data_IF_882723003500
#
_entry.id   IF_882723003500
#
_cell.length_a   1.000
_cell.length_b   1.000
_cell.length_c   1.000
_cell.angle_alpha   90.00
_cell.angle_beta   90.00
_cell.angle_gamma   90.00
#
_symmetry.space_group_name_H-M   'P 1'
#
loop_
_entity.id
_entity.type
_entity.pdbx_description
1 polymer ?
#
# COMPACT_ATOMS: atom_id res chain seq x y z
N UNK A 1 47.32 -3.82 46.27
CA UNK A 1 47.65 -3.97 44.54
C UNK A 1 46.93 -3.62 44.16
N UNK A 2 46.66 -2.56 43.26
CA UNK A 2 46.60 -1.85 42.29
C UNK A 2 46.29 -2.66 40.84
N UNK A 3 45.50 -3.57 40.24
CA UNK A 3 46.14 -4.06 39.11
C UNK A 3 44.25 -3.31 38.36
N UNK A 4 45.09 -2.22 37.40
CA UNK A 4 44.68 -1.32 36.65
C UNK A 4 44.18 -1.98 34.77
N UNK A 5 43.15 -2.40 34.18
CA UNK A 5 42.79 -2.95 32.41
C UNK A 5 42.99 -1.65 32.04
N UNK A 6 43.55 -1.29 31.22
CA UNK A 6 43.28 0.15 29.74
C UNK A 6 42.22 -0.59 28.89
N UNK A 7 41.18 0.18 29.26
CA UNK A 7 39.92 0.40 28.26
C UNK A 7 40.16 1.12 27.18
N UNK A 8 40.56 0.28 26.42
CA UNK A 8 41.06 1.33 24.50
C UNK A 8 39.39 1.72 24.38
N UNK A 9 39.49 3.12 24.20
CA UNK A 9 37.63 3.69 23.25
C UNK A 9 38.38 3.89 22.12
N UNK A 10 37.95 3.10 21.18
CA UNK A 10 38.57 3.36 19.39
C UNK A 10 37.20 4.60 19.52
N UNK A 11 37.39 5.90 18.81
CA UNK A 11 36.55 7.11 18.55
C UNK A 11 36.33 6.92 17.04
N UNK A 12 35.35 6.94 17.20
CA UNK A 12 34.34 6.69 15.51
C UNK A 12 34.31 8.37 15.27
N UNK A 13 35.14 8.67 14.32
CA UNK A 13 35.07 9.59 13.41
C UNK A 13 34.02 10.28 12.92
N UNK A 14 32.70 10.80 13.57
CA UNK A 14 31.43 11.95 12.82
C UNK A 14 31.88 12.43 11.67
N UNK A 15 31.87 12.06 10.67
CA UNK A 15 31.86 12.85 9.22
C UNK A 15 30.65 13.55 9.30
N UNK A 16 31.07 14.94 9.67
CA UNK A 16 29.89 15.89 9.70
C UNK A 16 29.53 16.17 8.04
N UNK A 17 28.79 15.94 7.62
CA UNK A 17 28.33 16.21 5.86
C UNK A 17 27.44 17.68 6.10
N UNK A 18 28.41 18.50 5.40
CA UNK A 18 27.92 19.74 5.66
C UNK A 18 27.30 19.90 3.71
N UNK A 19 25.69 19.64 3.78
CA UNK A 19 24.80 20.05 2.90
C UNK A 19 24.94 21.94 2.59
N UNK A 20 25.33 22.13 1.90
CA UNK A 20 25.75 23.42 1.62
C UNK A 20 24.79 23.84 -0.08
N UNK A 21 23.64 24.08 0.91
CA UNK A 21 22.77 24.94 -0.57
C UNK A 21 23.22 26.24 -1.31
N UNK A 22 23.90 26.36 -2.34
CA UNK A 22 24.81 27.64 -2.99
C UNK A 22 22.49 27.91 -3.47
N UNK A 23 22.23 28.87 -2.92
CA UNK A 23 21.06 30.04 -3.15
C UNK A 23 21.92 30.64 -4.40
N UNK A 24 21.73 30.57 -5.77
CA UNK A 24 22.65 31.68 -6.70
C UNK A 24 21.29 32.68 -7.06
N UNK A 25 21.45 33.88 -6.08
CA UNK A 25 20.71 35.04 -6.40
C UNK A 25 21.61 35.91 -6.90
N UNK A 26 21.14 36.47 -7.98
CA UNK A 26 21.34 38.22 -8.76
C UNK A 26 22.45 37.67 -9.89
N UNK A 27 21.95 37.46 -11.10
CA UNK A 27 22.60 37.95 -11.88
C UNK A 27 21.61 38.81 -12.74
N UNK A 28 21.55 40.21 -12.35
CA UNK A 28 20.22 41.02 -12.98
C UNK A 28 20.41 42.15 -12.28
N UNK A 29 22.18 43.10 -12.55
CA UNK A 29 22.77 44.31 -12.67
C UNK A 29 24.01 44.40 -12.57
N UNK A 30 24.21 44.36 -14.17
CA UNK A 30 25.65 45.43 -15.02
C UNK A 30 25.16 45.10 -16.34
N UNK A 31 24.24 45.86 -17.08
CA UNK A 31 24.18 46.01 -18.50
C UNK A 31 25.38 47.61 -18.47
N UNK A 32 26.28 47.44 -19.37
CA UNK A 32 27.56 48.31 -19.64
C UNK A 32 28.87 47.59 -20.80
N UNK A 33 27.96 48.18 -22.15
CA UNK A 33 29.09 48.25 -23.45
C UNK A 33 29.30 46.61 -23.99
N UNK A 34 28.58 46.42 -25.13
CA UNK A 34 28.89 45.79 -26.02
C UNK A 34 27.07 45.54 -27.07
N UNK A 35 26.74 46.62 -27.76
CA UNK A 35 25.94 46.83 -29.00
C UNK A 35 26.67 46.43 -29.82
N UNK A 36 26.33 44.74 -30.57
CA UNK A 36 26.39 44.99 -32.55
C UNK A 36 26.23 43.54 -32.86
N UNK A 37 24.73 43.35 -33.62
CA UNK A 37 24.92 42.85 -34.73
C UNK A 37 24.72 41.04 -34.45
N UNK A 38 23.15 40.88 -34.84
CA UNK A 38 22.51 39.64 -35.18
C UNK A 38 21.58 38.94 -34.68
N UNK A 39 20.40 38.49 -34.95
CA UNK A 39 19.63 37.26 -34.54
C UNK A 39 18.36 37.98 -33.33
N UNK A 40 17.36 38.20 -34.08
CA UNK A 40 15.64 38.91 -33.84
C UNK A 40 15.35 36.74 -33.26
N UNK A 41 15.50 36.36 -32.11
CA UNK A 41 15.13 34.90 -31.71
C UNK A 41 15.24 35.05 -30.16
N UNK A 42 14.24 34.48 -29.53
CA UNK A 42 13.74 33.70 -28.77
C UNK A 42 13.38 34.88 -27.21
N UNK A 43 12.91 35.47 -27.40
CA UNK A 43 11.83 35.52 -25.98
C UNK A 43 10.74 34.74 -25.91
N UNK A 44 11.01 32.98 -26.02
CA UNK A 44 10.30 32.32 -25.21
C UNK A 44 10.27 32.46 -23.85
N UNK A 45 8.67 33.25 -23.47
CA UNK A 45 8.57 33.36 -21.76
C UNK A 45 8.12 31.52 -21.51
N UNK A 46 8.84 31.60 -20.38
CA UNK A 46 9.06 29.79 -19.61
C UNK A 46 8.08 30.59 -18.73
N UNK A 47 6.57 30.45 -19.12
CA UNK A 47 5.59 30.24 -18.10
C UNK A 47 5.88 28.94 -17.81
N UNK A 48 6.00 28.43 -17.07
CA UNK A 48 6.23 27.01 -16.54
C UNK A 48 4.41 26.91 -16.02
N UNK A 49 3.77 25.67 -17.21
CA UNK A 49 2.47 25.66 -16.74
C UNK A 49 2.20 24.90 -15.46
N UNK A 50 1.74 25.54 -14.48
CA UNK A 50 0.79 24.84 -12.97
C UNK A 50 0.64 23.40 -13.63
N UNK A 51 1.03 22.62 -12.66
CA UNK A 51 1.23 20.87 -12.98
C UNK A 51 -0.02 21.13 -13.05
N UNK A 52 -0.85 20.55 -14.37
CA UNK A 52 -1.74 19.95 -14.58
C UNK A 52 -2.52 18.98 -14.02
N UNK A 53 -2.97 18.73 -12.85
CA UNK A 53 -3.74 17.40 -12.42
C UNK A 53 -4.53 17.11 -13.38
N UNK A 54 -3.96 16.17 -14.36
CA UNK A 54 -4.49 15.06 -15.58
C UNK A 54 -5.94 14.70 -14.54
N UNK A 55 -6.87 15.29 -14.34
CA UNK A 55 -8.30 14.69 -13.78
C UNK A 55 -8.33 13.29 -14.68
N UNK A 56 -7.93 12.21 -13.84
CA UNK A 56 -8.33 10.59 -13.98
C UNK A 56 -9.29 10.16 -14.49
N UNK A 57 -9.50 10.54 -15.75
CA UNK A 57 -10.84 9.88 -16.37
C UNK A 57 -12.35 10.94 -15.58
N UNK A 58 -12.04 12.49 -15.18
CA UNK A 58 -12.86 13.43 -15.01
C UNK A 58 -12.49 13.06 -13.55
N UNK A 59 -12.05 12.79 -12.79
CA UNK A 59 -12.05 12.18 -10.90
C UNK A 59 -11.56 13.37 -10.56
N UNK A 60 -12.13 13.85 -9.78
CA UNK A 60 -11.36 14.83 -8.22
C UNK A 60 -10.94 14.02 -7.02
N UNK A 61 -9.77 14.74 -6.58
CA UNK A 61 -9.91 14.19 -5.05
C UNK A 61 -11.02 14.60 -3.91
N UNK A 62 -11.39 13.84 -3.62
CA UNK A 62 -12.68 13.78 -2.68
C UNK A 62 -12.13 14.63 -1.75
N UNK A 63 -11.44 15.03 -1.05
CA UNK A 63 -10.99 16.36 -0.14
C UNK A 63 -11.83 17.73 -1.00
N UNK A 64 -11.88 17.87 -2.37
CA UNK A 64 -12.28 18.89 -2.54
C UNK A 64 -13.39 18.78 -3.86
N UNK A 65 -14.16 17.34 -3.45
CA UNK A 65 -15.75 17.79 -4.03
C UNK A 65 -16.63 17.73 -3.35
N UNK A 66 -17.52 18.92 -3.94
CA UNK A 66 -18.65 19.79 -3.25
C UNK A 66 -19.66 18.25 -3.56
N UNK A 67 -19.34 18.08 -4.48
CA UNK A 67 -20.74 16.27 -4.20
C UNK A 67 -20.64 15.36 -3.12
N UNK A 68 -19.51 14.98 -2.96
CA UNK A 68 -18.88 14.50 -1.63
C UNK A 68 -18.85 15.12 -0.29
N UNK A 69 -19.07 16.18 0.25
CA UNK A 69 -19.76 16.81 1.35
C UNK A 69 -21.08 16.97 1.28
N UNK A 70 -21.69 16.99 -0.09
CA UNK A 70 -23.24 16.43 -0.09
C UNK A 70 -23.95 15.19 0.12
N UNK A 71 -23.16 14.20 0.00
CA UNK A 71 -23.10 12.78 0.56
C UNK A 71 -23.20 13.20 1.73
N UNK A 72 -21.87 13.10 2.64
CA UNK A 72 -21.78 13.16 4.04
C UNK A 72 -22.79 13.80 4.65
N UNK A 73 -23.64 15.36 4.29
CA UNK A 73 -24.31 15.97 5.07
C UNK A 73 -25.91 15.17 4.97
N UNK A 74 -26.19 14.70 3.81
CA UNK A 74 -27.02 13.63 3.48
C UNK A 74 -27.60 12.47 4.36
N UNK A 75 -26.06 12.02 4.67
CA UNK A 75 -26.12 11.00 5.82
C UNK A 75 -26.06 11.15 7.34
N UNK A 76 -25.34 12.28 7.58
CA UNK A 76 -25.31 12.75 8.86
C UNK A 76 -26.79 13.12 9.00
N UNK A 77 -27.40 14.05 8.42
CA UNK A 77 -28.66 14.57 8.22
C UNK A 77 -30.04 13.19 8.64
N UNK A 78 -29.79 12.09 8.28
CA UNK A 78 -30.26 10.98 8.38
C UNK A 78 -30.33 10.33 9.23
N UNK A 79 -29.48 10.28 10.14
CA UNK A 79 -28.67 9.82 11.50
C UNK A 79 -29.28 10.55 12.43
N UNK A 80 -29.25 12.02 12.66
CA UNK A 80 -29.95 12.92 13.29
C UNK A 80 -31.46 13.32 13.37
N UNK A 81 -31.83 12.81 11.98
CA UNK A 81 -33.39 12.87 12.54
C UNK A 81 -33.42 11.55 13.12
N UNK A 82 -33.30 10.11 12.89
CA UNK A 82 -33.00 8.77 13.98
C UNK A 82 -32.91 9.14 15.15
N UNK A 83 -31.87 9.85 15.42
CA UNK A 83 -31.51 10.52 17.18
C UNK A 83 -32.34 11.09 17.66
N UNK A 84 -33.49 12.06 16.81
CA UNK A 84 -34.24 12.99 17.89
C UNK A 84 -35.49 11.71 17.94
N UNK A 85 -35.80 10.86 17.78
CA UNK A 85 -36.64 9.56 18.07
C UNK A 85 -36.53 8.88 19.05
N UNK A 86 -35.17 9.34 19.74
CA UNK A 86 -34.86 8.65 20.86
C UNK A 86 -34.51 9.90 22.12
N UNK A 87 -34.72 9.32 23.53
CA UNK A 87 -34.48 10.05 24.57
C UNK A 87 -32.72 10.13 24.69
N UNK A 88 -32.29 11.25 25.47
CA UNK A 88 -30.66 11.47 25.06
C UNK A 88 -29.67 10.57 25.70
N UNK A 89 -30.34 9.59 26.91
CA UNK A 89 -29.64 8.97 27.62
C UNK A 89 -30.23 7.14 27.26
N UNK A 90 -31.01 7.39 25.97
CA UNK A 90 -30.91 5.93 25.97
C UNK A 90 -29.92 5.03 25.43
N UNK A 91 -29.83 3.70 25.38
CA UNK A 91 -28.93 2.82 24.70
C UNK A 91 -28.88 3.18 22.87
N UNK A 92 -29.93 3.72 22.36
CA UNK A 92 -29.97 3.41 20.94
C UNK A 92 -29.66 4.86 20.39
N UNK A 93 -29.85 5.93 21.38
CA UNK A 93 -28.96 7.17 21.45
C UNK A 93 -27.46 6.79 21.27
N UNK A 94 -27.43 6.70 22.55
CA UNK A 94 -25.65 6.49 22.24
C UNK A 94 -24.79 5.73 21.71
N UNK A 95 -25.72 4.42 20.71
CA UNK A 95 -24.91 3.73 19.26
C UNK A 95 -25.41 4.87 18.06
N UNK A 96 -25.86 5.73 18.07
CA UNK A 96 -26.37 6.62 16.79
C UNK A 96 -25.67 8.12 17.01
N UNK A 97 -25.33 8.38 18.66
CA UNK A 97 -24.01 9.40 18.35
C UNK A 97 -22.97 8.82 17.86
N UNK A 98 -22.44 7.32 18.15
CA UNK A 98 -21.26 6.37 18.31
C UNK A 98 -21.42 6.30 16.44
N UNK A 99 -22.13 6.11 16.04
CA UNK A 99 -22.12 5.73 14.77
C UNK A 99 -21.98 7.47 13.66
N UNK A 100 -22.93 8.37 14.11
CA UNK A 100 -22.41 9.85 13.82
C UNK A 100 -20.68 9.91 13.39
N UNK A 101 -20.20 9.80 15.12
CA UNK A 101 -18.75 9.76 14.85
C UNK A 101 -18.12 8.85 13.99
N UNK A 102 -18.56 8.23 13.76
CA UNK A 102 -17.71 6.52 13.15
C UNK A 102 -18.02 7.20 11.44
N UNK A 103 -18.73 8.11 11.20
CA UNK A 103 -19.57 8.38 9.93
C UNK A 103 -18.60 9.32 9.07
N UNK A 104 -18.34 10.23 10.05
CA UNK A 104 -16.93 11.65 9.86
C UNK A 104 -15.83 10.98 9.80
N UNK A 105 -15.27 9.94 10.78
CA UNK A 105 -14.21 9.74 10.98
C UNK A 105 -14.25 9.12 9.71
N UNK A 106 -15.12 8.29 9.07
CA UNK A 106 -14.81 7.40 7.51
C UNK A 106 -15.03 8.33 6.66
N UNK A 107 -15.49 9.44 6.07
CA UNK A 107 -15.41 10.51 5.63
C UNK A 107 -14.45 11.54 5.63
N UNK A 108 -13.74 11.51 6.51
CA UNK A 108 -12.41 12.12 6.59
C UNK A 108 -11.10 11.04 6.35
N UNK A 109 -11.30 10.02 6.77
CA UNK A 109 -10.17 8.91 5.99
C UNK A 109 -10.32 8.93 5.47
N UNK A 110 -11.35 8.96 3.88
CA UNK A 110 -11.19 8.58 2.69
C UNK A 110 -10.72 9.94 1.81
N UNK A 111 -11.38 10.93 2.53
CA UNK A 111 -10.60 12.33 1.98
C UNK A 111 -9.32 12.60 1.94
N UNK A 112 -8.46 11.84 3.84
CA UNK A 112 -7.03 11.99 3.79
C UNK A 112 -6.37 11.29 2.89
N UNK A 113 -6.60 9.67 3.01
CA UNK A 113 -6.40 8.86 2.20
C UNK A 113 -6.06 9.61 0.37
N UNK A 114 -6.86 10.48 0.07
CA UNK A 114 -6.58 10.75 -1.40
C UNK A 114 -7.27 9.79 -2.42
N UNK A 115 -8.49 9.66 -1.70
CA UNK A 115 -9.22 8.77 -3.10
C UNK A 115 -10.02 9.73 -3.80
N UNK A 116 -10.44 9.38 -5.16
CA UNK A 116 -10.65 9.71 -6.70
C UNK A 116 -12.30 9.70 -6.44
N UNK A 117 -12.97 11.15 -6.47
CA UNK A 117 -14.27 10.90 -6.51
C UNK A 117 -14.92 11.62 -7.52
N UNK A 118 -15.80 11.01 -8.38
CA UNK A 118 -16.94 11.13 -9.54
C UNK A 118 -17.53 12.25 -9.34
N UNK A 119 -18.49 12.48 -9.92
CA UNK A 119 -19.88 13.34 -10.13
C UNK A 119 -20.60 13.08 -9.22
N UNK A 120 -20.96 12.16 -8.45
CA UNK A 120 -21.84 11.26 -7.73
C UNK A 120 -21.55 12.00 -6.10
N UNK A 121 -20.07 11.97 -6.12
CA UNK A 121 -19.58 12.09 -4.53
C UNK A 121 -19.21 11.19 -3.90
N UNK A 122 -19.04 9.83 -4.77
CA UNK A 122 -19.04 8.55 -4.05
C UNK A 122 -16.98 8.24 -4.55
N UNK A 123 -16.07 7.94 -3.47
CA UNK A 123 -14.96 7.70 -3.63
C UNK A 123 -14.88 6.17 -5.05
N UNK A 124 -14.38 6.35 -6.03
CA UNK A 124 -13.79 5.22 -7.10
C UNK A 124 -12.45 4.98 -6.74
N UNK A 125 -11.76 3.71 -7.08
CA UNK A 125 -10.52 3.21 -7.36
C UNK A 125 -9.78 2.73 -8.94
N UNK A 126 -9.13 3.42 -8.65
CA UNK A 126 -8.18 3.18 -9.88
C UNK A 126 -7.49 1.45 -10.09
N UNK A 127 -8.28 0.72 -10.59
CA UNK A 127 -7.99 -1.03 -10.32
C UNK A 127 -6.79 -0.89 -11.44
N UNK A 128 -6.90 -0.57 -12.23
CA UNK A 128 -5.53 -0.80 -13.54
C UNK A 128 -3.96 -0.56 -12.66
N UNK A 129 -3.28 -1.69 -12.94
CA UNK A 129 -1.95 -1.60 -12.60
C UNK A 129 -1.38 -0.20 -12.81
N UNK A 130 -1.36 -0.25 -14.19
CA UNK A 130 -0.50 0.65 -15.21
C UNK A 130 -0.64 2.20 -14.87
N UNK A 131 -2.30 2.18 -14.60
CA UNK A 131 -2.61 3.78 -14.53
C UNK A 131 -2.74 4.12 -12.92
N UNK A 132 -2.49 3.23 -12.16
CA UNK A 132 -2.40 3.11 -10.87
C UNK A 132 -0.74 3.66 -10.55
N UNK A 133 -0.06 3.19 -11.04
CA UNK A 133 1.24 3.16 -10.87
C UNK A 133 1.75 4.52 -11.36
N UNK A 134 1.18 5.21 -12.50
CA UNK A 134 1.14 6.47 -13.31
C UNK A 134 0.60 7.40 -12.52
N UNK A 135 -0.30 7.22 -12.07
CA UNK A 135 -1.23 8.12 -10.97
C UNK A 135 -0.67 8.99 -9.92
N UNK A 136 0.22 7.47 -9.40
CA UNK A 136 0.25 7.86 -7.60
C UNK A 136 -0.66 7.01 -6.62
N UNK A 137 -1.62 6.73 -7.42
CA UNK A 137 -2.83 5.12 -6.39
C UNK A 137 -2.39 4.00 -6.40
N UNK A 138 -1.13 3.82 -6.77
CA UNK A 138 -0.76 2.57 -6.60
C UNK A 138 -0.89 1.78 -5.33
N UNK A 139 -0.73 2.23 -4.50
CA UNK A 139 -0.63 1.61 -2.74
C UNK A 139 -2.03 1.65 -2.88
N UNK A 140 -3.23 2.10 -3.47
CA UNK A 140 -4.86 1.68 -3.21
C UNK A 140 -5.03 0.23 -3.50
N UNK A 141 -4.20 -0.05 -5.03
CA UNK A 141 -4.06 -1.64 -5.42
C UNK A 141 -3.26 -2.66 -4.83
N UNK A 142 -2.17 -2.14 -5.25
CA UNK A 142 -0.97 -3.07 -4.96
C UNK A 142 -1.02 -3.70 -3.31
N UNK A 143 -1.23 -3.21 -2.50
CA UNK A 143 -0.78 -3.29 -0.99
C UNK A 143 -1.71 -4.36 -0.97
N UNK A 144 -3.03 -4.11 -1.07
CA UNK A 144 -4.30 -5.13 -0.98
C UNK A 144 -4.25 -6.12 -1.66
N UNK A 145 -3.63 -6.65 -2.60
CA UNK A 145 -3.20 -7.36 -3.66
C UNK A 145 -2.26 -8.41 -3.41
N UNK A 146 -0.77 -7.96 -3.23
CA UNK A 146 -0.11 -8.20 -2.55
C UNK A 146 0.09 -9.22 -1.32
N UNK A 147 -0.60 -8.23 -0.15
CA UNK A 147 -1.34 -8.91 1.54
C UNK A 147 -2.18 -9.60 0.90
N UNK A 148 -2.98 -9.85 -0.11
CA UNK A 148 -3.38 -11.37 -0.27
C UNK A 148 -2.90 -12.59 -1.08
N UNK A 149 -2.14 -12.45 -2.04
CA UNK A 149 -1.21 -13.06 -2.45
C UNK A 149 -0.28 -13.96 -1.45
N UNK A 150 0.35 -13.01 -0.84
CA UNK A 150 0.94 -13.56 0.21
C UNK A 150 0.80 -14.54 1.36
N UNK A 151 -0.61 -14.05 1.57
CA UNK A 151 -1.31 -14.95 2.99
C UNK A 151 -2.22 -16.34 2.16
N UNK A 152 -2.46 -15.78 1.01
CA UNK A 152 -3.06 -16.48 0.45
C UNK A 152 -1.79 -18.06 0.17
N UNK A 153 -0.66 -17.23 -0.75
CA UNK A 153 0.25 -18.17 -0.99
C UNK A 153 0.75 -18.59 0.44
N UNK A 154 0.61 -17.98 0.98
CA UNK A 154 1.31 -19.01 2.47
C UNK A 154 0.17 -20.00 3.17
N UNK A 155 -1.39 -19.79 2.67
CA UNK A 155 -1.66 -20.58 3.05
C UNK A 155 -2.06 -22.19 2.51
N UNK A 156 -1.55 -21.79 0.84
CA UNK A 156 -1.33 -23.02 0.22
C UNK A 156 -0.07 -23.74 0.24
N UNK A 157 1.05 -22.95 0.81
CA UNK A 157 2.69 -23.41 0.68
C UNK A 157 2.75 -24.07 2.23
N UNK A 158 2.21 -23.71 3.13
CA UNK A 158 1.91 -24.74 3.98
C UNK A 158 0.96 -25.75 3.85
N UNK A 159 -0.21 -25.53 3.40
CA UNK A 159 -1.06 -27.27 3.46
C UNK A 159 -0.34 -27.83 2.28
N UNK A 160 0.62 -27.55 1.54
CA UNK A 160 1.16 -28.63 0.49
C UNK A 160 2.39 -29.32 1.36
N UNK A 161 2.93 -28.75 2.24
CA UNK A 161 3.87 -29.40 3.07
C UNK A 161 3.34 -30.14 3.70
N UNK A 162 2.36 -29.96 4.47
CA UNK A 162 1.24 -30.80 5.52
C UNK A 162 1.10 -32.33 4.61
N UNK A 163 0.40 -32.51 3.60
CA UNK A 163 -0.02 -33.39 2.90
C UNK A 163 1.39 -33.86 2.36
N UNK A 164 2.49 -33.64 1.77
CA UNK A 164 3.93 -33.87 1.75
C UNK A 164 4.21 -34.69 2.81
N UNK A 165 4.93 -33.90 3.79
CA UNK A 165 4.64 -34.50 5.26
C UNK A 165 4.21 -35.76 6.05
N UNK A 166 2.65 -35.60 5.56
CA UNK A 166 1.58 -36.82 5.59
C UNK A 166 2.00 -37.99 4.88
N UNK A 167 2.34 -37.45 3.07
CA UNK A 167 2.23 -38.97 2.96
C UNK A 167 3.72 -39.98 3.23
N UNK A 168 4.38 -39.45 4.08
CA UNK A 168 5.50 -40.22 4.33
C UNK A 168 5.33 -41.64 5.60
N UNK A 169 3.97 -40.95 6.06
CA UNK A 169 3.55 -41.66 7.40
C UNK A 169 2.89 -43.21 7.02
N UNK A 170 2.96 -43.73 7.73
CA UNK A 170 2.32 -45.47 7.79
C UNK A 170 0.88 -45.10 7.35
N UNK A 171 -0.10 -44.42 7.78
CA UNK A 171 -1.55 -44.29 7.93
C UNK A 171 -1.47 -43.33 7.18
N UNK A 172 -1.51 -42.27 6.01
CA UNK A 172 -1.29 -41.13 5.60
C UNK A 172 -3.12 -40.15 6.09
N UNK A 173 -4.12 -41.05 5.45
CA UNK A 173 -5.56 -40.66 6.28
C UNK A 173 -5.46 -40.08 7.49
N UNK A 174 -4.72 -41.14 8.30
CA UNK A 174 -4.76 -41.03 10.01
C UNK A 174 -4.39 -39.51 10.11
N UNK A 175 -3.15 -39.09 9.45
CA UNK A 175 -3.08 -37.36 9.42
C UNK A 175 -3.60 -36.73 9.06
N UNK A 176 -4.63 -37.08 8.13
CA UNK A 176 -5.40 -36.01 7.49
C UNK A 176 -6.56 -35.64 8.22
N UNK A 177 -7.48 -36.50 8.27
CA UNK A 177 -8.51 -36.65 9.79
C UNK A 177 -7.91 -36.17 11.47
N UNK A 178 -6.83 -36.33 12.08
CA UNK A 178 -6.56 -36.13 13.08
C UNK A 178 -5.29 -35.49 12.66
N UNK A 179 -5.46 -33.86 12.69
CA UNK A 179 -4.28 -33.18 12.08
C UNK A 179 -3.07 -33.18 13.17
N UNK A 180 -1.61 -33.65 13.08
CA UNK A 180 -0.71 -33.57 13.45
C UNK A 180 -0.61 -31.51 13.87
N UNK A 181 -0.94 -31.71 14.97
CA UNK A 181 -0.80 -30.09 15.49
C UNK A 181 0.51 -29.98 15.79
N UNK A 182 1.99 -30.54 16.38
CA UNK A 182 3.17 -29.78 16.62
C UNK A 182 3.66 -29.69 15.35
N UNK A 183 3.11 -30.62 14.20
CA UNK A 183 4.11 -30.66 12.53
C UNK A 183 3.62 -29.32 11.76
N UNK A 184 1.99 -29.51 12.25
CA UNK A 184 1.83 -28.17 11.72
C UNK A 184 1.92 -27.01 11.82
N UNK A 185 2.32 -26.78 12.90
CA UNK A 185 2.93 -25.45 13.85
C UNK A 185 4.15 -24.81 13.40
N UNK A 186 5.08 -26.38 12.97
CA UNK A 186 6.37 -26.00 12.63
C UNK A 186 6.49 -25.74 11.29
N UNK A 187 5.48 -26.69 10.09
CA UNK A 187 5.88 -25.89 9.14
C UNK A 187 4.80 -24.71 9.10
N UNK A 188 4.18 -24.19 9.99
CA UNK A 188 3.49 -22.87 9.58
C UNK A 188 4.97 -21.66 9.84
N UNK A 189 5.32 -22.09 11.01
CA UNK A 189 6.37 -21.24 11.09
C UNK A 189 7.62 -20.96 10.22
N UNK A 190 7.94 -22.50 9.53
CA UNK A 190 8.85 -22.31 7.89
C UNK A 190 8.22 -21.48 6.60
N UNK A 191 6.77 -21.75 7.29
CA UNK A 191 5.99 -20.65 5.71
C UNK A 191 6.11 -19.71 5.39
N UNK A 192 7.01 -18.82 6.30
CA UNK A 192 6.65 -17.24 5.81
C UNK A 192 7.54 -17.13 5.08
N UNK A 193 8.64 -17.71 4.92
CA UNK A 193 9.68 -18.03 3.73
C UNK A 193 8.99 -17.83 2.46
N UNK A 194 7.31 -18.61 2.24
CA UNK A 194 7.49 -19.23 1.46
C UNK A 194 7.46 -19.05 -0.30
N UNK A 195 7.21 -17.48 -0.33
CA UNK A 195 7.73 -17.21 -1.83
C UNK A 195 9.47 -17.60 -2.49
N UNK A 196 10.07 -17.13 -1.43
CA UNK A 196 11.47 -17.54 -1.65
C UNK A 196 11.65 -19.09 -2.16
N UNK A 197 11.28 -19.69 -1.16
CA UNK A 197 10.98 -21.79 -1.19
C UNK A 197 10.46 -21.90 -1.93
N UNK A 198 9.57 -21.22 -2.60
CA UNK A 198 8.61 -22.20 -3.75
C UNK A 198 9.40 -21.62 -4.94
N UNK A 199 9.85 -20.65 -4.98
CA UNK A 199 10.59 -20.22 -6.53
C UNK A 199 12.23 -20.95 -6.00
N UNK A 200 12.64 -21.50 -5.30
CA UNK A 200 13.69 -22.35 -5.21
C UNK A 200 13.23 -23.46 -5.36
N UNK A 201 12.19 -24.10 -4.80
CA UNK A 201 11.71 -25.77 -5.49
C UNK A 201 11.37 -26.08 -6.59
N UNK A 202 10.45 -24.94 -7.31
CA UNK A 202 10.47 -24.69 -8.84
C UNK A 202 11.65 -24.56 -9.98
N UNK A 203 12.49 -23.94 -9.28
CA UNK A 203 13.93 -23.90 -9.76
C UNK A 203 14.97 -25.39 -9.67
N UNK A 204 14.70 -25.99 -8.49
CA UNK A 204 15.35 -27.57 -8.52
C UNK A 204 14.27 -28.24 -9.07
N UNK A 205 13.26 -28.30 -9.66
CA UNK A 205 12.16 -29.22 -10.29
C UNK A 205 11.54 -29.76 -9.38
N UNK A 206 11.22 -29.76 -8.13
CA UNK A 206 10.58 -30.36 -6.84
C UNK A 206 9.30 -29.89 -6.56
N UNK A 207 8.75 -28.57 -6.93
CA UNK A 207 7.36 -28.06 -7.09
C UNK A 207 6.42 -29.11 -8.01
N UNK A 208 6.73 -29.56 -9.09
CA UNK A 208 5.63 -29.90 -10.02
C UNK A 208 5.98 -31.45 -9.97
N UNK A 209 4.99 -32.21 -10.37
CA UNK A 209 5.30 -33.47 -11.07
C UNK A 209 5.56 -33.80 -11.85
N UNK A 210 6.57 -35.37 -12.29
CA UNK A 210 7.09 -35.36 -13.59
C UNK A 210 5.78 -35.69 -13.87
N UNK A 211 5.65 -35.47 -15.89
CA UNK A 211 4.60 -35.67 -16.83
C UNK A 211 4.47 -37.20 -16.84
N UNK A 212 5.43 -38.02 -17.02
CA UNK A 212 5.00 -39.68 -16.55
C UNK A 212 3.64 -40.00 -15.71
N UNK A 213 3.92 -39.45 -14.78
CA UNK A 213 3.10 -39.66 -13.39
C UNK A 213 1.57 -38.92 -13.67
N UNK A 214 1.31 -38.25 -14.93
CA UNK A 214 0.01 -37.42 -15.36
C UNK A 214 -0.40 -38.56 -16.47
N UNK A 215 -1.94 -39.16 -15.84
CA UNK A 215 -2.49 -39.62 -17.30
C UNK A 215 -2.90 -38.61 -18.34
N UNK A 216 -2.32 -38.85 -19.27
CA UNK A 216 -2.92 -38.38 -20.61
C UNK A 216 -3.87 -38.93 -21.58
N UNK A 217 -5.24 -38.16 -21.32
CA UNK A 217 -6.43 -39.04 -22.32
C UNK A 217 -6.19 -38.92 -23.77
N UNK A 218 -6.56 -40.36 -23.98
CA UNK A 218 -6.20 -39.97 -25.50
C UNK A 218 -7.01 -39.09 -26.28
N UNK A 219 -6.32 -38.20 -26.94
CA UNK A 219 -6.63 -37.67 -27.88
C UNK A 219 -7.52 -37.79 -29.13
#
# INVERSE_FOLDING_TARGET
MKLQAPSARMGVSRRSARVVCHAQKDIVRQMGTAVATAGLALAVSISAPSAAQADIAGLTPCSESKAYTKVEKKEIKTLEKRLKQYEADSAPALALKATIERTHNRFANYAKAGLLCGNDGLPHLIADPGLALKYGHAGEIFIPTFGFLYVAGYIGYVGRQYIIAAKEAAKPTDKEIIIDVPLALKLAGQGAGWPLLAVQELRSGSLLEKEENITVSPR
#
